data_IF_935566876616
#
_entry.id   IF_935566876616
#
_cell.length_a   1.000
_cell.length_b   1.000
_cell.length_c   1.000
_cell.angle_alpha   90.00
_cell.angle_beta   90.00
_cell.angle_gamma   90.00
#
_symmetry.space_group_name_H-M   'P 1'
#
loop_
_entity.id
_entity.type
_entity.pdbx_description
1 polymer ?
#
# COMPACT_ATOMS: atom_id res chain seq x y z
N UNK A 1 -2.30 -73.29 14.94
CA UNK A 1 -0.84 -72.77 15.80
C UNK A 1 -0.85 -71.17 15.43
N UNK A 2 -1.85 -70.42 16.71
CA UNK A 2 -1.94 -68.74 16.78
C UNK A 2 -0.85 -68.46 16.48
N UNK A 3 -0.18 -67.67 15.64
CA UNK A 3 0.62 -66.10 15.71
C UNK A 3 0.29 -65.30 16.48
N UNK A 4 0.17 -65.48 18.36
CA UNK A 4 0.14 -64.47 18.76
C UNK A 4 0.87 -63.19 18.94
N UNK A 5 0.68 -61.88 18.73
CA UNK A 5 1.50 -60.97 18.70
C UNK A 5 2.36 -60.72 19.10
N UNK A 6 3.56 -60.48 19.03
CA UNK A 6 4.36 -59.90 19.41
C UNK A 6 4.53 -58.70 20.72
N UNK A 7 3.90 -58.82 22.30
CA UNK A 7 3.30 -57.94 22.75
C UNK A 7 4.93 -56.31 22.43
N UNK A 8 4.54 -55.45 22.26
CA UNK A 8 6.10 -54.57 22.07
C UNK A 8 5.79 -54.08 23.50
N UNK A 9 6.94 -54.03 24.16
CA UNK A 9 7.69 -54.06 25.06
C UNK A 9 7.09 -52.71 25.69
N UNK A 10 6.70 -52.39 26.81
CA UNK A 10 6.08 -51.14 27.42
C UNK A 10 6.84 -49.91 27.18
N UNK A 11 8.55 -50.21 26.88
CA UNK A 11 9.59 -49.21 27.02
C UNK A 11 9.40 -48.73 25.65
N UNK A 12 9.66 -50.05 24.34
CA UNK A 12 9.06 -49.19 23.41
C UNK A 12 7.98 -48.08 22.79
N UNK A 13 6.71 -48.99 23.82
CA UNK A 13 5.45 -48.06 23.85
C UNK A 13 6.14 -46.64 24.15
N UNK A 14 6.55 -46.18 25.40
CA UNK A 14 6.82 -45.50 26.05
C UNK A 14 7.42 -44.41 24.63
N UNK A 15 8.82 -45.13 24.32
CA UNK A 15 9.36 -44.20 23.65
C UNK A 15 8.77 -43.96 22.09
N UNK A 16 7.90 -44.89 21.55
CA UNK A 16 7.08 -44.49 20.39
C UNK A 16 5.73 -43.10 20.88
N UNK A 17 5.06 -43.08 21.63
CA UNK A 17 4.83 -42.35 22.33
C UNK A 17 5.63 -40.65 22.56
N UNK A 18 6.55 -41.08 23.05
CA UNK A 18 7.26 -39.70 23.36
C UNK A 18 7.61 -38.90 22.00
N UNK A 19 8.02 -39.64 20.63
CA UNK A 19 8.32 -39.46 19.73
C UNK A 19 7.02 -38.62 19.17
N UNK A 20 6.17 -39.01 19.05
CA UNK A 20 4.77 -39.05 18.16
C UNK A 20 4.27 -37.44 19.37
N UNK A 21 4.68 -37.77 20.45
CA UNK A 21 4.52 -36.21 21.34
C UNK A 21 5.74 -34.93 20.79
N UNK A 22 6.53 -35.69 20.39
CA UNK A 22 7.83 -34.60 20.32
C UNK A 22 7.34 -34.17 18.65
N UNK A 23 6.99 -34.82 17.60
CA UNK A 23 6.20 -34.53 16.61
C UNK A 23 5.18 -33.73 16.13
N UNK A 24 4.57 -34.05 16.92
CA UNK A 24 3.09 -33.20 17.25
C UNK A 24 3.13 -31.79 18.03
N UNK A 25 4.41 -31.50 18.60
CA UNK A 25 4.74 -30.21 18.98
C UNK A 25 5.34 -29.54 18.14
N UNK A 26 6.35 -30.25 17.60
CA UNK A 26 7.04 -29.34 16.23
C UNK A 26 6.11 -29.07 14.85
N UNK A 27 4.68 -29.99 14.89
CA UNK A 27 3.76 -29.60 13.77
C UNK A 27 3.20 -28.11 14.50
N UNK A 28 2.95 -28.54 15.94
CA UNK A 28 1.68 -27.20 16.64
C UNK A 28 2.84 -25.92 16.14
N UNK A 29 4.19 -25.80 16.55
CA UNK A 29 4.86 -24.98 17.01
C UNK A 29 5.19 -24.41 14.91
N UNK A 30 5.33 -25.00 14.32
CA UNK A 30 5.46 -24.51 12.60
C UNK A 30 4.00 -24.47 12.59
N UNK A 31 2.89 -24.81 12.48
CA UNK A 31 1.95 -24.48 12.22
C UNK A 31 1.45 -23.02 12.75
N UNK A 32 1.59 -22.51 14.10
CA UNK A 32 1.73 -21.41 14.97
C UNK A 32 2.27 -20.50 14.15
N UNK A 33 3.82 -20.64 13.55
CA UNK A 33 4.43 -19.48 13.30
C UNK A 33 3.90 -19.28 11.72
N UNK A 34 3.52 -19.97 10.81
CA UNK A 34 2.61 -19.78 9.84
C UNK A 34 1.31 -19.16 9.72
N UNK A 35 0.54 -19.30 10.40
CA UNK A 35 -0.46 -18.27 11.04
C UNK A 35 -0.42 -16.79 11.49
N UNK A 36 0.66 -16.66 12.30
CA UNK A 36 1.29 -15.18 12.58
C UNK A 36 1.55 -14.73 11.46
N UNK A 37 2.33 -14.95 10.49
CA UNK A 37 2.97 -14.55 9.59
C UNK A 37 2.01 -14.37 8.25
N UNK A 38 0.93 -14.89 8.21
CA UNK A 38 -0.60 -14.85 7.48
C UNK A 38 -1.32 -13.98 8.05
N UNK A 39 -1.25 -13.97 9.56
CA UNK A 39 -2.20 -12.55 9.71
C UNK A 39 -1.76 -11.46 9.50
N UNK A 40 -0.53 -11.21 10.11
CA UNK A 40 0.51 -10.12 9.83
C UNK A 40 0.43 -9.52 8.09
N UNK A 41 0.39 -10.41 7.03
CA UNK A 41 0.01 -10.28 5.98
C UNK A 41 -1.14 -9.93 5.55
N UNK A 42 -1.84 -10.16 6.34
CA UNK A 42 -3.23 -9.90 5.90
C UNK A 42 -3.73 -8.28 6.61
N UNK A 43 -3.13 -8.61 7.49
CA UNK A 43 -3.66 -6.92 8.77
C UNK A 43 -2.63 -5.82 7.99
N UNK A 44 -1.23 -6.08 7.43
CA UNK A 44 -0.63 -5.33 6.50
C UNK A 44 -1.27 -4.73 5.48
N UNK A 45 -1.86 -5.76 4.54
CA UNK A 45 -2.52 -5.42 3.44
C UNK A 45 -4.16 -4.75 3.81
N UNK A 46 -5.29 -5.01 4.49
CA UNK A 46 -6.35 -4.49 4.64
C UNK A 46 -6.05 -2.92 5.45
N UNK A 47 -4.32 -2.89 6.19
CA UNK A 47 -4.45 -1.70 5.90
C UNK A 47 -3.70 -0.82 5.04
N UNK A 48 -3.48 -0.75 3.95
CA UNK A 48 -3.41 -0.45 2.89
C UNK A 48 -1.79 0.05 2.74
N UNK A 49 -1.28 -1.44 3.17
CA UNK A 49 0.67 -1.00 3.30
C UNK A 49 0.63 -2.18 2.18
N UNK A 50 1.85 -1.62 1.72
CA UNK A 50 2.52 -2.62 -0.06
C UNK A 50 3.13 -3.30 0.72
N UNK A 51 3.83 -4.47 0.33
CA UNK A 51 4.23 -5.49 0.92
C UNK A 51 5.67 -5.78 -0.47
N UNK A 52 6.75 -5.29 -0.21
CA UNK A 52 7.85 -5.18 -1.48
C UNK A 52 8.74 -6.06 -0.93
N UNK A 53 9.37 -6.60 -2.42
CA UNK A 53 10.61 -7.35 -1.94
C UNK A 53 11.43 -6.60 -1.20
N UNK A 54 12.14 -5.35 -0.68
CA UNK A 54 13.15 -4.56 -0.77
C UNK A 54 12.42 -4.28 1.12
N UNK A 55 11.17 -3.95 1.79
CA UNK A 55 10.95 -3.86 2.87
C UNK A 55 10.58 -5.10 3.97
N UNK A 56 9.70 -5.92 3.01
CA UNK A 56 8.88 -6.68 3.86
C UNK A 56 9.35 -8.20 3.05
N UNK A 57 10.91 -8.71 3.22
CA UNK A 57 11.53 -9.41 2.49
C UNK A 57 10.55 -10.82 2.78
N UNK A 58 10.53 -11.19 4.15
CA UNK A 58 9.35 -12.67 4.34
C UNK A 58 7.98 -12.23 4.11
N UNK A 59 7.48 -11.57 4.35
CA UNK A 59 5.81 -11.25 3.89
C UNK A 59 5.89 -11.70 2.59
N UNK A 60 6.71 -10.96 1.87
CA UNK A 60 6.89 -10.65 0.00
C UNK A 60 7.03 -12.22 -0.60
N UNK A 61 8.13 -13.22 0.21
CA UNK A 61 8.44 -14.20 -0.11
C UNK A 61 7.57 -15.63 0.40
N UNK A 62 6.24 -14.85 1.27
CA UNK A 62 5.41 -15.65 1.50
C UNK A 62 4.64 -15.94 0.75
N UNK A 63 3.88 -14.30 -0.10
CA UNK A 63 2.75 -14.08 -0.86
C UNK A 63 3.33 -14.30 -2.30
N UNK A 64 4.48 -14.53 -2.61
CA UNK A 64 4.35 -14.96 -3.53
C UNK A 64 4.62 -16.78 -4.02
N UNK A 65 4.98 -17.39 -2.98
CA UNK A 65 5.35 -18.67 -2.74
C UNK A 65 3.75 -19.59 -3.18
N UNK A 66 2.44 -19.02 -1.82
CA UNK A 66 1.22 -18.96 -1.97
C UNK A 66 -0.07 -18.03 -2.74
N UNK A 67 0.70 -17.30 -3.62
CA UNK A 67 -0.38 -16.32 -4.02
C UNK A 67 -1.54 -16.39 -4.29
N UNK A 68 -1.42 -17.64 -5.06
CA UNK A 68 -3.41 -18.14 -5.08
C UNK A 68 -4.03 -18.63 -4.18
N UNK A 69 -3.43 -18.53 -3.22
CA UNK A 69 -4.49 -19.23 -2.00
C UNK A 69 -4.32 -17.86 -1.42
N UNK A 70 -3.31 -16.48 -1.09
CA UNK A 70 -4.22 -15.32 -0.45
C UNK A 70 -5.17 -14.51 -1.21
N UNK A 71 -4.84 -14.90 -3.18
CA UNK A 71 -5.72 -14.09 -3.87
C UNK A 71 -7.46 -15.23 -3.66
N UNK A 72 -7.39 -15.89 -3.45
CA UNK A 72 -8.85 -16.82 -2.89
C UNK A 72 -9.62 -16.17 -1.66
N UNK A 73 -8.55 -15.89 -1.05
CA UNK A 73 -9.34 -15.52 1.07
C UNK A 73 -9.35 -14.50 0.28
N UNK A 74 -8.71 -13.13 -0.31
CA UNK A 74 -8.18 -11.70 -0.03
C UNK A 74 -10.02 -11.76 -1.18
N UNK A 75 -9.79 -12.15 -2.25
CA UNK A 75 -10.98 -12.12 -2.78
C UNK A 75 -12.54 -12.66 -2.04
N UNK A 76 -12.48 -13.66 -0.89
CA UNK A 76 -13.48 -13.61 -0.56
C UNK A 76 -14.22 -12.42 1.04
N UNK A 77 -12.91 -11.59 1.15
CA UNK A 77 -13.16 -10.51 1.80
C UNK A 77 -13.57 -9.21 0.84
N UNK A 78 -13.67 -9.61 -0.72
CA UNK A 78 -14.09 -8.23 -1.37
C UNK A 78 -12.92 -7.62 -2.09
N UNK A 79 -11.90 -8.01 -2.09
CA UNK A 79 -10.43 -7.73 -2.34
C UNK A 79 -9.65 -7.95 -3.56
N UNK A 80 -9.43 -7.66 -4.20
CA UNK A 80 -8.13 -8.42 -5.20
C UNK A 80 -6.59 -7.93 -4.50
N UNK A 81 -5.59 -9.01 -4.70
CA UNK A 81 -4.45 -9.18 -4.26
C UNK A 81 -3.86 -8.56 -5.91
N UNK A 82 -3.00 -8.00 -6.14
CA UNK A 82 -2.67 -7.10 -7.37
C UNK A 82 -1.07 -7.12 -6.94
N UNK A 83 -0.15 -8.42 -7.76
CA UNK A 83 1.05 -7.67 -8.10
C UNK A 83 2.10 -7.09 -9.12
N UNK A 84 2.53 -6.12 -8.67
CA UNK A 84 3.30 -4.89 -9.54
C UNK A 84 4.48 -5.62 -9.90
N UNK A 85 4.84 -5.23 -11.16
CA UNK A 85 5.56 -5.78 -11.87
C UNK A 85 6.67 -5.24 -11.37
N UNK A 86 7.12 -4.08 -10.81
CA UNK A 86 8.31 -3.67 -10.01
C UNK A 86 8.40 -4.25 -8.36
N UNK A 87 8.27 -5.64 -8.28
CA UNK A 87 8.12 -5.96 -6.88
C UNK A 87 7.06 -5.89 -5.98
N UNK A 88 6.28 -5.28 -5.76
CA UNK A 88 5.36 -5.83 -4.20
C UNK A 88 4.53 -6.23 -4.79
N UNK A 89 3.50 -6.37 -3.48
CA UNK A 89 1.93 -6.35 -3.51
C UNK A 89 1.06 -5.52 -2.93
N UNK A 90 0.08 -5.25 -3.15
CA UNK A 90 -0.82 -4.41 -2.39
C UNK A 90 -2.33 -4.78 -2.51
N UNK A 91 -3.60 -4.46 -2.03
CA UNK A 91 -4.59 -4.71 -1.80
C UNK A 91 -5.47 -3.70 -2.41
N UNK A 92 -6.03 -3.99 -3.91
CA UNK A 92 -6.92 -3.07 -4.39
C UNK A 92 -8.55 -3.71 -3.97
N UNK A 93 -9.65 -2.90 -3.92
CA UNK A 93 -11.27 -2.93 -3.47
C UNK A 93 -11.83 -3.75 -4.78
N UNK A 94 -12.57 -4.52 -5.11
CA UNK A 94 -13.10 -5.37 -6.26
C UNK A 94 -14.04 -4.25 -6.89
N UNK A 95 -14.73 -3.46 -6.31
CA UNK A 95 -15.81 -2.43 -7.37
C UNK A 95 -14.69 -1.09 -7.20
N UNK A 96 -13.90 -0.88 -7.30
CA UNK A 96 -12.82 0.06 -7.55
C UNK A 96 -12.54 0.07 -9.27
N UNK A 97 -13.74 0.90 -9.77
CA UNK A 97 -13.03 1.41 -11.13
C UNK A 97 -11.76 2.00 -11.37
N UNK A 98 -10.69 1.74 -12.04
CA UNK A 98 -9.58 2.69 -11.98
C UNK A 98 -10.04 4.23 -12.34
N UNK A 99 -11.42 3.90 -13.36
CA UNK A 99 -12.63 5.65 -13.23
C UNK A 99 -12.42 6.88 -12.31
N UNK A 100 -12.60 5.64 -11.26
CA UNK A 100 -12.78 5.97 -9.85
C UNK A 100 -11.87 6.04 -8.55
N UNK A 101 -10.61 6.59 -8.87
CA UNK A 101 -9.83 6.70 -7.76
C UNK A 101 -10.16 7.33 -6.59
N UNK A 102 -9.96 7.32 -5.24
CA UNK A 102 -10.72 8.21 -4.25
C UNK A 102 -9.47 9.18 -4.14
N UNK A 103 -9.87 10.38 -3.41
CA UNK A 103 -9.05 11.63 -3.48
C UNK A 103 -7.88 11.47 -2.76
N UNK A 104 -7.43 10.53 -2.00
CA UNK A 104 -6.38 10.09 -0.88
C UNK A 104 -5.81 9.50 -1.23
N UNK A 105 -5.48 8.85 -2.63
CA UNK A 105 -4.76 8.16 -3.75
C UNK A 105 -4.13 9.00 -4.77
N UNK A 106 -4.99 10.01 -5.33
CA UNK A 106 -4.74 10.89 -6.42
C UNK A 106 -3.97 12.10 -5.49
N UNK A 107 -4.18 12.32 -4.54
CA UNK A 107 -3.42 13.26 -3.15
C UNK A 107 -1.79 13.08 -3.41
N UNK A 108 -2.04 11.68 -2.59
CA UNK A 108 -0.26 11.07 -3.26
C UNK A 108 0.16 10.82 -4.27
N UNK A 109 -0.33 10.44 -5.48
CA UNK A 109 0.51 10.41 -6.63
C UNK A 109 1.08 11.88 -6.88
N UNK A 110 -0.03 12.57 -6.68
CA UNK A 110 0.77 14.14 -7.03
C UNK A 110 1.78 14.64 -6.30
N UNK A 111 1.46 14.31 -4.82
CA UNK A 111 2.76 14.32 -3.85
C UNK A 111 4.32 13.60 -4.31
N UNK A 112 4.14 12.28 -4.43
CA UNK A 112 5.00 11.79 -5.28
C UNK A 112 5.81 12.11 -6.44
N UNK A 113 4.85 12.32 -7.39
CA UNK A 113 5.18 13.00 -8.74
C UNK A 113 5.65 14.44 -8.42
N UNK A 114 5.37 14.85 -7.70
CA UNK A 114 5.75 16.84 -7.59
C UNK A 114 7.38 16.54 -6.94
N UNK A 115 7.81 15.38 -5.65
CA UNK A 115 8.63 14.76 -5.18
C UNK A 115 9.86 14.91 -6.30
N UNK A 116 9.26 13.39 -6.87
CA UNK A 116 10.11 13.01 -7.90
C UNK A 116 10.81 13.51 -9.08
N UNK A 117 9.55 14.86 -9.66
CA UNK A 117 9.93 15.75 -10.71
C UNK A 117 11.32 17.13 -10.16
N UNK A 118 10.35 17.55 -8.21
CA UNK A 118 11.61 18.11 -7.79
C UNK A 118 13.15 17.38 -7.72
N UNK A 119 13.38 16.53 -7.28
CA UNK A 119 14.61 15.47 -7.17
C UNK A 119 14.98 15.34 -8.95
N UNK A 120 14.62 14.85 -9.56
CA UNK A 120 15.20 14.62 -11.06
C UNK A 120 15.70 16.46 -11.55
N UNK A 121 15.09 17.79 -11.51
CA UNK A 121 15.38 19.36 -11.41
C UNK A 121 16.90 19.16 -11.25
N UNK A 122 17.17 18.50 -9.69
CA UNK A 122 18.32 18.01 -9.01
C UNK A 122 19.21 17.38 -9.66
N UNK A 123 18.99 16.52 -10.60
CA UNK A 123 19.65 15.99 -11.79
C UNK A 123 19.95 14.56 -10.79
N UNK A 124 19.27 14.37 -10.08
CA UNK A 124 18.76 12.36 -9.26
C UNK A 124 17.90 11.95 -10.31
N UNK A 125 18.16 10.42 -10.52
CA UNK A 125 17.45 9.72 -11.42
C UNK A 125 16.63 9.05 -10.74
N UNK A 126 15.24 8.87 -11.16
CA UNK A 126 13.95 7.85 -10.66
C UNK A 126 14.56 6.45 -9.89
N UNK A 127 15.70 6.04 -11.06
CA UNK A 127 15.77 4.16 -10.70
C UNK A 127 16.89 4.53 -9.46
N UNK A 128 17.79 5.66 -9.23
CA UNK A 128 18.30 5.81 -8.06
C UNK A 128 18.01 6.03 -7.07
N UNK A 129 16.49 7.05 -6.89
CA UNK A 129 15.88 7.10 -5.92
C UNK A 129 14.91 6.37 -5.55
N UNK A 130 14.86 5.68 -6.03
CA UNK A 130 13.67 3.96 -5.48
C UNK A 130 14.89 3.18 -5.19
N UNK A 131 15.93 2.95 -6.10
CA UNK A 131 16.83 1.69 -6.04
C UNK A 131 17.79 1.54 -5.05
N UNK A 132 18.42 2.69 -5.17
CA UNK A 132 19.53 3.26 -4.31
C UNK A 132 19.69 3.73 -2.64
N UNK A 133 17.80 4.43 -2.45
CA UNK A 133 17.58 4.72 -1.43
C UNK A 133 18.04 5.79 -1.11
N UNK A 134 18.18 6.62 -1.67
CA UNK A 134 19.00 8.14 -1.93
C UNK A 134 18.38 9.04 -0.62
N UNK A 135 18.87 9.58 -0.11
CA UNK A 135 17.92 10.56 1.75
C UNK A 135 17.73 11.79 0.93
N UNK A 136 16.25 11.59 1.30
CA UNK A 136 15.33 12.55 1.08
C UNK A 136 15.36 13.54 2.51
N UNK A 137 15.92 14.98 2.46
CA UNK A 137 15.66 15.80 3.40
C UNK A 137 14.57 16.17 3.60
N UNK A 138 14.10 16.81 4.87
CA UNK A 138 12.99 17.85 5.19
C UNK A 138 13.19 19.22 4.29
N UNK A 139 14.17 19.30 4.17
CA UNK A 139 14.68 20.42 3.34
C UNK A 139 13.70 20.64 2.32
N UNK A 140 14.20 19.63 1.51
CA UNK A 140 14.00 18.98 0.32
C UNK A 140 12.65 18.77 0.00
N UNK A 141 11.67 18.10 0.78
CA UNK A 141 10.58 18.32 0.69
C UNK A 141 9.96 19.70 1.48
N UNK A 142 10.03 20.57 1.91
CA UNK A 142 9.98 21.74 2.04
C UNK A 142 10.27 22.33 0.71
N UNK A 143 11.15 22.74 0.39
CA UNK A 143 11.47 23.19 -0.97
C UNK A 143 10.35 22.53 -2.20
N UNK A 144 9.88 21.34 -2.45
CA UNK A 144 9.44 20.61 -3.46
C UNK A 144 7.92 21.46 -3.07
N UNK A 145 7.45 21.51 -1.89
CA UNK A 145 5.89 21.98 -1.37
C UNK A 145 6.14 23.63 -1.77
N UNK A 146 6.75 24.22 -1.14
CA UNK A 146 7.23 25.75 -1.88
C UNK A 146 6.91 25.56 -3.28
N UNK A 147 7.46 25.14 -4.17
CA UNK A 147 7.61 25.16 -5.64
C UNK A 147 6.26 25.04 -6.36
N UNK A 148 5.58 24.17 -5.71
CA UNK A 148 4.16 23.26 -6.15
C UNK A 148 3.29 23.46 -5.40
N UNK A 149 3.11 24.83 -4.73
CA UNK A 149 2.42 24.93 -3.72
C UNK A 149 0.80 25.56 -4.20
N UNK A 150 0.55 26.21 -5.11
CA UNK A 150 -0.74 26.19 -5.90
C UNK A 150 -1.15 25.18 -7.10
N UNK A 151 -0.44 24.21 -7.20
CA UNK A 151 -0.97 22.97 -7.37
C UNK A 151 -1.18 21.77 -6.20
N UNK A 152 -0.81 21.67 -5.53
CA UNK A 152 -0.71 21.18 -4.05
C UNK A 152 -2.20 21.29 -3.10
N UNK A 153 -1.77 22.60 -3.49
CA UNK A 153 -3.37 23.15 -2.38
C UNK A 153 -4.41 23.10 -2.66
N UNK A 154 -4.68 23.24 -4.34
CA UNK A 154 -5.75 22.81 -5.26
C UNK A 154 -6.27 21.23 -5.35
N UNK A 155 -4.89 20.43 -4.79
CA UNK A 155 -5.61 18.83 -5.21
C UNK A 155 -5.88 18.62 -3.41
N UNK A 156 -6.03 19.31 -2.46
CA UNK A 156 -6.67 19.43 -1.18
C UNK A 156 -5.05 19.09 0.01
N UNK A 157 -3.70 19.10 -0.28
CA UNK A 157 -2.75 18.68 -0.07
C UNK A 157 -1.81 19.44 1.48
N UNK A 158 -3.33 20.44 1.87
CA UNK A 158 -3.25 21.83 3.25
C UNK A 158 -1.87 22.60 3.29
N UNK A 159 -1.33 23.10 4.40
CA UNK A 159 -0.15 23.48 4.32
C UNK A 159 1.54 22.64 4.10
N UNK A 160 2.31 23.48 4.03
CA UNK A 160 3.53 22.07 4.23
C UNK A 160 3.79 21.43 5.04
N UNK A 161 3.90 21.98 6.88
CA UNK A 161 3.31 21.67 7.69
C UNK A 161 2.90 20.36 8.20
N UNK A 162 1.31 20.16 7.42
CA UNK A 162 0.33 19.04 7.39
C UNK A 162 0.27 18.39 6.52
N UNK A 163 1.03 18.63 5.18
CA UNK A 163 1.84 17.64 4.46
C UNK A 163 3.33 16.85 4.98
N UNK A 164 4.03 17.16 5.75
CA UNK A 164 4.99 16.81 6.38
C UNK A 164 4.78 15.51 7.00
N UNK A 165 3.90 16.36 7.73
CA UNK A 165 3.39 15.69 9.65
C UNK A 165 2.29 14.51 9.27
N UNK A 166 1.23 14.88 8.23
CA UNK A 166 0.33 14.02 7.68
C UNK A 166 0.92 13.20 6.60
N UNK A 167 1.07 13.55 5.85
CA UNK A 167 1.14 13.51 3.83
C UNK A 167 2.59 11.84 4.37
N UNK A 168 3.67 12.74 4.51
CA UNK A 168 4.81 12.08 4.94
C UNK A 168 4.21 10.69 5.72
N UNK A 169 4.06 11.09 6.99
CA UNK A 169 3.89 9.87 7.76
C UNK A 169 2.80 8.21 7.12
N UNK A 170 1.95 9.26 6.54
CA UNK A 170 1.03 8.32 6.14
C UNK A 170 1.78 7.30 4.90
N UNK A 171 3.04 7.74 3.92
CA UNK A 171 3.71 7.38 3.18
C UNK A 171 4.41 6.11 3.37
N UNK A 172 5.15 6.75 4.87
CA UNK A 172 5.95 5.71 5.73
C UNK A 172 4.66 4.40 6.11
N UNK A 173 3.93 5.06 6.72
CA UNK A 173 2.80 3.92 7.66
C UNK A 173 2.49 3.04 6.25
N UNK A 174 2.54 2.83 5.02
CA UNK A 174 2.10 2.43 3.79
C UNK A 174 3.11 1.54 3.45
N UNK A 175 4.47 1.97 3.38
CA UNK A 175 5.96 1.65 2.85
C UNK A 175 5.78 2.13 1.85
N UNK A 176 5.52 2.99 1.18
CA UNK A 176 6.24 4.02 -0.07
C UNK A 176 7.63 4.39 0.29
N UNK A 177 7.40 5.29 1.31
CA UNK A 177 8.62 6.06 2.14
C UNK A 177 8.93 4.87 3.16
N UNK A 178 10.49 4.73 3.34
CA UNK A 178 11.11 4.71 4.58
C UNK A 178 11.72 5.89 5.37
N UNK A 179 11.67 5.97 6.65
CA UNK A 179 12.35 6.59 7.85
C UNK A 179 13.69 6.03 7.60
N UNK A 180 14.35 6.88 7.74
CA UNK A 180 16.20 6.86 8.28
C UNK A 180 16.70 7.62 9.06
N UNK A 181 16.92 7.30 10.65
CA UNK A 181 17.21 8.33 11.81
C UNK A 181 18.81 8.21 11.26
N UNK A 182 19.45 9.86 11.28
CA UNK A 182 20.69 10.18 10.58
C UNK A 182 21.31 10.16 12.06
N UNK A 183 20.89 11.31 12.49
CA UNK A 183 20.96 11.49 14.15
C UNK A 183 19.96 11.40 15.20
N UNK A 184 20.12 12.02 16.20
CA UNK A 184 19.25 12.01 17.22
C UNK A 184 18.17 13.38 16.96
N UNK A 185 18.65 14.38 16.36
CA UNK A 185 17.46 15.12 15.90
C UNK A 185 17.30 15.46 14.32
N UNK A 186 18.00 14.45 13.37
CA UNK A 186 17.87 14.30 12.09
C UNK A 186 17.49 13.10 11.74
N UNK A 187 16.12 13.58 10.95
CA UNK A 187 15.57 12.26 10.37
C UNK A 187 15.98 12.45 8.28
N UNK A 188 16.07 11.48 7.75
CA UNK A 188 15.27 10.98 6.35
C UNK A 188 14.58 10.28 5.76
N UNK A 189 14.42 10.74 4.58
CA UNK A 189 13.38 9.62 4.05
C UNK A 189 13.77 8.93 2.77
N UNK A 190 13.74 7.73 2.45
CA UNK A 190 13.57 7.13 1.19
C UNK A 190 12.70 6.52 0.47
N UNK A 191 12.86 6.57 -0.72
CA UNK A 191 11.41 6.01 -2.01
C UNK A 191 11.44 4.30 -1.91
N UNK A 192 10.67 3.86 -1.36
CA UNK A 192 10.46 2.44 -1.54
C UNK A 192 10.00 1.69 -2.95
N UNK A 193 10.04 0.67 -3.84
CA UNK A 193 9.60 0.42 -5.03
C UNK A 193 7.55 0.48 -5.21
N UNK A 194 7.09 0.92 -3.86
CA UNK A 194 5.82 1.12 -3.86
C UNK A 194 5.18 2.69 -4.73
N UNK A 195 6.50 3.19 -4.99
CA UNK A 195 6.50 4.78 -5.32
C UNK A 195 5.87 4.33 -6.76
N UNK A 196 6.81 3.23 -7.55
CA UNK A 196 5.80 3.15 -9.09
C UNK A 196 4.58 3.35 -8.72
N UNK A 197 3.45 2.79 -7.72
CA UNK A 197 2.02 2.51 -8.22
C UNK A 197 1.73 4.21 -8.18
N UNK A 198 2.06 5.26 -7.70
CA UNK A 198 1.41 6.61 -8.15
C UNK A 198 2.16 6.88 -9.13
N UNK A 199 3.26 6.77 -9.47
CA UNK A 199 3.60 6.70 -11.28
C UNK A 199 2.92 6.29 -11.86
N UNK A 200 2.60 4.92 -11.91
CA UNK A 200 1.83 4.26 -12.55
C UNK A 200 -0.05 5.42 -12.56
N UNK A 201 -0.32 5.32 -11.83
CA UNK A 201 -1.84 6.34 -11.39
C UNK A 201 -1.41 7.45 -11.98
N UNK A 202 -0.09 8.22 -12.12
CA UNK A 202 0.14 9.57 -12.95
C UNK A 202 -0.17 9.10 -13.95
N UNK A 203 0.62 8.25 -14.50
CA UNK A 203 0.74 7.79 -16.22
C UNK A 203 -1.00 7.82 -16.87
N UNK A 204 -1.68 7.18 -15.98
CA UNK A 204 -2.71 6.72 -16.30
C UNK A 204 -3.43 8.12 -16.66
N UNK A 205 -3.75 8.72 -15.59
CA UNK A 205 -4.37 10.06 -15.51
C UNK A 205 -3.75 11.27 -16.60
N UNK A 206 -2.71 10.56 -16.61
CA UNK A 206 -2.30 11.91 -18.21
C UNK A 206 -2.74 10.99 -19.40
N UNK A 207 -2.85 9.62 -19.04
CA UNK A 207 -3.26 9.33 -20.74
C UNK A 207 -4.76 9.00 -20.73
N UNK A 208 -5.32 9.42 -19.57
CA UNK A 208 -6.92 9.50 -19.59
C UNK A 208 -7.43 11.52 -20.58
N UNK A 209 -6.82 11.80 -20.08
CA UNK A 209 -6.60 13.15 -19.93
C UNK A 209 -6.26 13.67 -21.44
N UNK A 210 -5.24 13.16 -22.32
CA UNK A 210 -4.62 13.10 -23.72
C UNK A 210 -6.35 12.74 -24.72
N UNK A 211 -6.44 11.52 -24.28
CA UNK A 211 -8.10 10.53 -24.56
C UNK A 211 -8.59 12.09 -24.90
N UNK A 212 -9.33 12.44 -24.42
CA UNK A 212 -10.13 13.51 -23.28
C UNK A 212 -10.23 14.85 -24.69
N UNK A 213 -8.80 15.31 -24.67
CA UNK A 213 -8.42 16.15 -25.60
C UNK A 213 -8.43 15.79 -26.79
N UNK A 214 -8.25 14.57 -27.54
CA UNK A 214 -8.38 14.45 -28.71
C UNK A 214 -9.66 13.66 -29.15
N UNK A 215 -10.77 13.42 -28.37
CA UNK A 215 -12.06 13.05 -28.44
C UNK A 215 -12.75 14.36 -28.88
N UNK A 216 -12.73 15.27 -27.77
CA UNK A 216 -13.20 16.87 -27.96
C UNK A 216 -12.70 17.38 -29.35
N UNK A 217 -11.26 17.27 -29.65
CA UNK A 217 -11.20 18.19 -31.31
C UNK A 217 -11.64 16.94 -31.95
N UNK A 218 -11.88 16.13 -32.24
CA UNK A 218 -12.95 15.02 -33.17
C UNK A 218 -14.35 15.06 -32.81
N UNK A 219 -14.65 16.35 -32.12
CA UNK A 219 -16.66 16.45 -31.88
C UNK A 219 -17.62 14.99 -32.06
N UNK A 220 -16.48 14.27 -31.26
CA UNK A 220 -17.23 13.34 -30.31
C UNK A 220 -17.73 13.70 -28.91
N UNK A 221 -18.98 14.14 -28.95
CA UNK A 221 -19.80 14.89 -27.83
C UNK A 221 -19.62 13.46 -26.57
N UNK A 222 -18.88 13.16 -25.79
CA UNK A 222 -18.78 12.67 -24.58
C UNK A 222 -20.42 13.08 -24.03
N UNK A 223 -21.22 12.76 -23.95
CA UNK A 223 -22.89 12.63 -23.08
C UNK A 223 -21.94 11.54 -21.65
N UNK A 224 -21.11 12.94 -20.40
CA UNK A 224 -21.36 12.39 -18.80
C UNK A 224 -21.81 13.21 -18.32
N UNK A 225 -22.97 13.36 -17.85
CA UNK A 225 -23.77 14.27 -17.06
C UNK A 225 -23.12 15.33 -16.67
N UNK A 226 -23.41 16.63 -16.77
CA UNK A 226 -23.11 17.53 -16.61
C UNK A 226 -23.15 17.60 -15.18
N UNK A 227 -21.97 17.44 -14.09
CA UNK A 227 -21.70 18.16 -12.88
C UNK A 227 -20.29 18.20 -13.02
N UNK A 228 -20.14 19.38 -13.63
CA UNK A 228 -18.57 20.37 -13.54
C UNK A 228 -18.19 19.70 -12.15
N UNK A 229 -16.49 19.93 -12.57
CA UNK A 229 -15.71 19.63 -11.35
C UNK A 229 -15.68 20.86 -10.58
N UNK A 230 -16.14 21.44 -11.01
CA UNK A 230 -16.68 22.72 -10.03
C UNK A 230 -18.20 22.63 -9.20
N UNK A 231 -18.84 21.79 -9.60
CA UNK A 231 -20.36 20.89 -8.90
C UNK A 231 -19.71 20.37 -7.52
N UNK A 232 -18.51 19.61 -7.64
CA UNK A 232 -18.26 17.95 -6.94
C UNK A 232 -17.24 18.89 -6.06
N UNK A 233 -17.14 20.44 -6.09
CA UNK A 233 -16.16 21.43 -4.77
C UNK A 233 -17.49 21.51 -4.34
N UNK A 234 -18.22 21.94 -4.92
CA UNK A 234 -19.30 22.95 -3.82
C UNK A 234 -20.21 21.64 -3.18
N UNK A 235 -20.73 20.27 -3.53
CA UNK A 235 -20.98 19.04 -2.57
C UNK A 235 -20.41 18.75 -1.80
N UNK A 236 -18.98 19.08 -1.86
CA UNK A 236 -17.95 18.82 -0.96
C UNK A 236 -17.50 19.71 0.35
N UNK A 237 -17.94 20.59 -0.20
CA UNK A 237 -17.42 22.10 1.11
C UNK A 237 -18.94 22.02 2.03
N UNK A 238 -20.41 21.63 1.25
CA UNK A 238 -21.65 21.77 2.48
C UNK A 238 -21.76 20.04 2.99
N UNK A 239 -21.07 19.20 2.66
CA UNK A 239 -21.29 18.47 4.18
C UNK A 239 -20.88 19.03 5.79
N UNK A 240 -22.01 19.84 6.05
CA UNK A 240 -22.07 19.72 7.65
C UNK A 240 -22.12 19.01 8.50
N UNK A 241 -21.16 18.46 9.58
CA UNK A 241 -21.62 17.63 10.02
C UNK A 241 -23.15 17.89 10.79
N UNK A 242 -23.04 16.19 10.75
CA UNK A 242 -24.58 15.83 11.51
C UNK A 242 -23.97 16.10 13.22
N UNK A 243 -24.51 17.57 13.63
CA UNK A 243 -24.50 17.17 15.20
C UNK A 243 -26.32 17.17 14.60
N UNK A 244 -26.50 15.90 15.47
CA UNK A 244 -27.77 15.34 16.27
C UNK A 244 -27.90 13.81 16.43
N UNK A 245 -27.08 13.38 17.41
CA UNK A 245 -27.46 12.11 18.20
C UNK A 245 -27.86 12.77 19.32
N UNK A 246 -28.55 14.02 19.96
CA UNK A 246 -28.94 14.34 21.18
C UNK A 246 -29.85 12.62 21.33
N UNK A 247 -29.39 12.07 22.37
CA UNK A 247 -30.30 10.89 22.67
C UNK A 247 -31.69 11.54 23.63
N UNK A 248 -33.00 10.97 23.28
CA UNK A 248 -33.97 11.89 24.00
C UNK A 248 -34.40 10.88 24.86
N UNK A 249 -33.95 11.17 26.36
CA UNK A 249 -34.34 10.71 27.97
C UNK A 249 -34.55 9.58 28.00
#
# INVERSE_FOLDING_TARGET
MDDLPQDESAEDLELSLEDRVRDARHYAQRLERELRLFSRIVEALEAGRFISSTDRIKEYRELSRFQDTYEVLLRMMGHELRHHTAGFYYLQPREMSQAQLPQRERMAAAAIFSLIEHLCDKGLPIESMITHEEPILLDDLGAMFSQCHDRLTRLGLGSVESFIDNGIRRLVDVGVMNERRLSQDKVAYTLGLPAYFYLDICRNLAEQHQQQLEAQERGEGYSYSDRSVDELADDFLNTQPNEDDETPE
#
